data_IF_989415237339
#
_entry.id   IF_989415237339
#
_cell.length_a   1.000
_cell.length_b   1.000
_cell.length_c   1.000
_cell.angle_alpha   90.00
_cell.angle_beta   90.00
_cell.angle_gamma   90.00
#
_symmetry.space_group_name_H-M   'P 1'
#
loop_
_entity.id
_entity.type
_entity.pdbx_description
1 polymer ?
#
# COMPACT_ATOMS: atom_id res chain seq x y z
N UNK A 1 8.38 -23.45 30.56
CA UNK A 1 8.72 -22.29 30.09
C UNK A 1 8.66 -21.84 28.21
N UNK A 2 7.99 -21.93 27.73
CA UNK A 2 7.80 -22.10 26.23
C UNK A 2 8.73 -20.13 25.79
N UNK A 3 9.72 -20.71 25.26
CA UNK A 3 10.14 -19.25 24.38
C UNK A 3 9.80 -19.45 23.21
N UNK A 4 8.48 -18.66 23.02
CA UNK A 4 8.58 -18.54 21.47
C UNK A 4 10.09 -17.61 20.69
N UNK A 5 10.26 -18.67 20.12
CA UNK A 5 11.35 -17.65 19.59
C UNK A 5 10.70 -16.71 17.94
N UNK A 6 10.48 -15.82 18.28
CA UNK A 6 10.44 -14.98 17.00
C UNK A 6 10.99 -15.34 15.17
N UNK A 7 10.54 -16.06 14.91
CA UNK A 7 11.78 -16.01 13.48
C UNK A 7 10.74 -15.06 12.86
N UNK A 8 12.86 -13.98 12.89
CA UNK A 8 12.49 -13.05 11.93
C UNK A 8 13.11 -13.51 10.24
N UNK A 9 12.39 -13.03 9.58
CA UNK A 9 13.08 -13.19 7.70
C UNK A 9 13.18 -12.06 7.58
N UNK A 10 14.66 -11.44 7.89
CA UNK A 10 14.92 -10.14 7.34
C UNK A 10 15.93 -10.56 6.06
N UNK A 11 15.38 -10.38 4.36
CA UNK A 11 16.40 -10.53 3.25
C UNK A 11 18.01 -9.97 3.00
N UNK A 12 17.74 -9.03 3.94
CA UNK A 12 18.63 -8.47 3.67
C UNK A 12 20.37 -9.04 4.09
N UNK A 13 21.24 -9.97 3.30
CA UNK A 13 22.44 -9.73 3.42
C UNK A 13 23.54 -8.82 3.76
N UNK A 14 22.94 -8.48 4.97
CA UNK A 14 24.14 -7.24 6.12
C UNK A 14 24.29 -6.13 5.01
N UNK A 15 24.06 -5.57 3.63
CA UNK A 15 23.48 -4.60 2.76
C UNK A 15 22.03 -4.37 2.67
N UNK A 16 21.57 -3.50 2.97
CA UNK A 16 20.07 -3.72 2.69
C UNK A 16 20.02 -3.33 1.08
N UNK A 17 19.58 -4.78 0.43
CA UNK A 17 19.64 -5.25 -1.26
C UNK A 17 18.54 -5.60 -1.75
N UNK A 18 17.63 -5.36 -2.84
CA UNK A 18 16.54 -5.65 -2.83
C UNK A 18 16.91 -7.34 -3.31
N UNK A 19 16.36 -7.93 -3.64
CA UNK A 19 16.40 -9.74 -3.89
C UNK A 19 15.26 -10.76 -3.91
N UNK A 20 15.78 -11.55 -4.35
CA UNK A 20 14.84 -12.83 -4.47
C UNK A 20 15.61 -14.13 -3.30
N UNK A 21 14.74 -14.22 -2.46
CA UNK A 21 15.25 -15.42 -1.42
C UNK A 21 14.77 -16.73 -1.60
N UNK A 22 15.09 -17.41 -1.77
CA UNK A 22 14.26 -18.81 -2.17
C UNK A 22 14.47 -20.18 -0.81
N UNK A 23 13.30 -20.76 -0.64
CA UNK A 23 13.49 -21.55 0.30
C UNK A 23 12.66 -22.66 0.10
N UNK A 24 12.60 -24.00 0.44
CA UNK A 24 11.97 -25.29 -0.10
C UNK A 24 10.51 -24.92 0.95
N UNK A 25 10.60 -25.12 2.24
CA UNK A 25 9.79 -25.12 3.02
C UNK A 25 9.56 -23.68 3.73
N UNK A 26 8.29 -22.90 3.85
CA UNK A 26 8.32 -21.80 4.36
C UNK A 26 7.24 -21.67 5.30
N UNK A 27 7.46 -21.60 6.63
CA UNK A 27 6.63 -22.10 8.15
C UNK A 27 6.52 -20.44 8.75
N UNK A 28 5.40 -19.68 8.87
CA UNK A 28 4.76 -18.79 8.82
C UNK A 28 3.94 -18.67 10.65
N UNK A 29 5.10 -18.81 11.24
CA UNK A 29 4.31 -18.96 12.88
C UNK A 29 3.74 -17.49 13.02
N UNK A 30 2.60 -17.43 14.46
CA UNK A 30 2.25 -16.53 14.76
C UNK A 30 3.22 -15.54 15.36
N UNK A 31 2.81 -14.15 14.65
CA UNK A 31 4.23 -13.49 14.93
C UNK A 31 5.63 -13.61 14.49
N UNK A 32 6.02 -14.35 13.52
CA UNK A 32 6.82 -14.26 12.46
C UNK A 32 6.97 -12.82 12.16
N UNK A 33 7.92 -12.53 11.89
CA UNK A 33 8.52 -11.27 11.03
C UNK A 33 8.78 -11.08 9.59
N UNK A 34 8.23 -10.80 8.72
CA UNK A 34 9.00 -10.57 7.46
C UNK A 34 9.44 -8.93 7.29
N UNK A 35 10.11 -8.75 7.09
CA UNK A 35 10.71 -7.04 6.90
C UNK A 35 10.95 -7.22 5.08
N UNK A 36 9.71 -6.53 4.80
CA UNK A 36 10.13 -6.62 3.06
C UNK A 36 10.53 -4.89 2.52
N UNK A 37 11.14 -4.94 1.77
CA UNK A 37 11.64 -3.83 1.40
C UNK A 37 11.22 -3.61 -0.24
N UNK A 38 11.39 -2.20 0.23
CA UNK A 38 11.73 -1.16 -1.88
C UNK A 38 11.78 -0.41 -2.01
N UNK A 39 12.93 0.25 -3.66
CA UNK A 39 13.55 0.58 -3.70
C UNK A 39 12.91 1.48 -4.85
N UNK A 40 12.56 0.56 -5.49
CA UNK A 40 11.77 1.18 -6.68
C UNK A 40 10.14 0.43 -7.52
N UNK A 41 9.01 2.04 -7.26
CA UNK A 41 7.70 1.47 -7.19
C UNK A 41 7.48 0.98 -8.45
N UNK A 42 7.88 1.14 -9.74
CA UNK A 42 7.96 1.15 -10.56
C UNK A 42 8.62 0.19 -11.37
N UNK A 43 9.42 -1.06 -10.86
CA UNK A 43 10.34 -1.54 -10.95
C UNK A 43 9.66 -3.08 -11.25
N UNK A 44 10.57 -4.13 -10.80
CA UNK A 44 10.20 -5.38 -11.14
C UNK A 44 10.67 -6.09 -9.59
N UNK A 45 9.85 -7.21 -9.43
CA UNK A 45 9.92 -8.58 -8.36
C UNK A 45 11.11 -8.82 -8.73
N UNK A 46 12.06 -8.98 -7.56
CA UNK A 46 13.40 -9.48 -6.52
C UNK A 46 14.28 -7.81 -7.20
N UNK A 47 14.09 -7.14 -7.72
CA UNK A 47 14.97 -6.23 -8.79
C UNK A 47 14.78 -4.63 -7.92
N UNK A 48 13.31 -4.48 -8.16
CA UNK A 48 12.44 -3.27 -7.08
C UNK A 48 12.30 -3.17 -6.13
N UNK A 49 11.93 -5.01 -5.85
CA UNK A 49 11.31 -5.03 -4.49
C UNK A 49 11.78 -5.98 -3.99
N UNK A 50 11.90 -6.91 -2.97
CA UNK A 50 12.19 -8.24 -2.14
C UNK A 50 10.98 -8.90 -2.71
N UNK A 51 11.26 -10.45 -3.04
CA UNK A 51 10.79 -11.39 -3.08
C UNK A 51 10.94 -12.69 -2.06
N UNK A 52 10.06 -13.32 -1.24
CA UNK A 52 10.64 -14.69 -0.62
C UNK A 52 9.60 -15.59 -1.89
N UNK A 53 10.70 -16.33 -2.62
CA UNK A 53 10.29 -17.76 -2.66
C UNK A 53 10.19 -18.92 -2.17
N UNK A 54 9.01 -19.51 -2.29
CA UNK A 54 8.64 -20.79 -2.01
C UNK A 54 8.34 -22.07 -2.95
N UNK A 55 8.46 -23.45 -2.15
CA UNK A 55 7.91 -24.60 -3.20
C UNK A 55 6.77 -24.71 -2.00
N UNK A 56 6.84 -25.14 -0.68
CA UNK A 56 5.30 -25.19 0.02
C UNK A 56 5.90 -24.01 0.92
N UNK A 57 4.22 -23.54 1.36
CA UNK A 57 3.92 -22.95 2.56
C UNK A 57 3.12 -23.25 3.59
N UNK A 58 3.11 -22.76 5.23
CA UNK A 58 2.80 -23.23 5.86
C UNK A 58 2.55 -22.77 6.64
N UNK A 59 0.94 -21.97 7.21
CA UNK A 59 0.22 -20.86 8.01
C UNK A 59 -0.04 -21.33 8.88
N UNK A 60 1.05 -21.40 10.50
CA UNK A 60 0.95 -22.23 11.44
C UNK A 60 -0.31 -21.31 12.74
N UNK A 61 -1.07 -20.33 12.24
CA UNK A 61 -2.13 -19.93 13.05
C UNK A 61 -1.81 -18.53 13.06
N UNK A 62 -2.44 -17.25 13.50
CA UNK A 62 -1.98 -16.42 13.93
C UNK A 62 -1.63 -15.41 12.90
N UNK A 63 -1.17 -13.88 13.39
CA UNK A 63 -1.08 -13.04 12.23
C UNK A 63 0.56 -13.12 12.33
N UNK A 64 1.07 -12.44 11.01
CA UNK A 64 2.51 -12.52 10.87
C UNK A 64 3.10 -10.46 10.66
N UNK A 65 3.48 -10.57 11.29
CA UNK A 65 4.16 -9.34 11.39
C UNK A 65 5.07 -8.46 9.80
N UNK A 66 4.48 -8.12 8.96
CA UNK A 66 5.22 -7.32 7.97
C UNK A 66 5.68 -5.79 7.88
N UNK A 67 6.53 -5.92 8.25
CA UNK A 67 6.82 -4.35 7.95
C UNK A 67 7.78 -4.26 6.40
N UNK A 68 6.88 -3.14 6.35
CA UNK A 68 7.26 -1.99 4.65
C UNK A 68 8.43 -1.55 5.29
N UNK A 69 9.49 -0.92 4.49
CA UNK A 69 10.68 -0.15 4.28
C UNK A 69 10.73 0.54 3.02
N UNK A 70 11.23 1.28 3.08
CA UNK A 70 11.61 2.04 1.87
C UNK A 70 12.94 2.43 1.27
N UNK A 71 13.71 1.80 0.35
CA UNK A 71 15.23 1.86 0.33
C UNK A 71 15.49 2.92 -0.56
N UNK A 72 16.15 3.50 -0.68
CA UNK A 72 17.19 4.23 -2.08
C UNK A 72 17.51 3.37 -3.08
N UNK A 73 18.21 3.70 -3.96
CA UNK A 73 18.62 3.01 -4.75
C UNK A 73 20.60 2.35 -4.58
N UNK A 74 20.73 3.26 -3.64
CA UNK A 74 21.78 2.69 -3.33
C UNK A 74 21.78 1.40 -1.76
N UNK A 75 20.48 0.96 -1.55
CA UNK A 75 20.36 0.26 -0.44
C UNK A 75 20.35 0.63 0.64
N UNK A 76 20.26 2.11 0.74
CA UNK A 76 20.02 2.42 2.42
C UNK A 76 18.67 3.32 2.96
N UNK A 77 18.24 3.11 3.90
CA UNK A 77 16.85 3.51 4.18
C UNK A 77 16.55 4.90 4.04
N UNK A 78 15.01 4.95 3.14
CA UNK A 78 15.20 6.16 2.36
C UNK A 78 13.87 6.48 1.41
N UNK A 79 13.61 7.65 0.74
CA UNK A 79 12.97 7.11 -0.78
C UNK A 79 12.91 6.54 -1.43
N UNK A 80 11.81 5.66 -1.99
CA UNK A 80 12.30 4.66 -3.00
C UNK A 80 12.04 5.65 -4.04
N UNK A 81 12.36 5.22 -5.48
CA UNK A 81 11.93 5.59 -6.58
C UNK A 81 10.84 5.08 -7.21
N UNK A 82 10.29 5.93 -8.39
CA UNK A 82 9.09 5.31 -8.60
C UNK A 82 8.31 6.11 -8.99
N UNK A 83 7.02 6.39 -9.12
CA UNK A 83 5.78 6.70 -8.87
C UNK A 83 5.11 6.27 -7.68
N UNK A 84 4.92 6.46 -6.61
CA UNK A 84 4.43 5.94 -5.32
C UNK A 84 2.95 6.85 -5.17
N UNK A 85 2.57 7.70 -6.27
CA UNK A 85 0.93 8.37 -5.95
C UNK A 85 0.36 7.41 -7.05
N UNK A 86 0.82 6.73 -7.56
CA UNK A 86 0.35 5.60 -8.78
C UNK A 86 -0.56 4.71 -7.67
N UNK A 87 -1.87 3.74 -8.01
CA UNK A 87 -2.33 3.01 -6.77
C UNK A 87 -1.23 1.70 -7.67
N UNK A 88 -1.38 0.63 -6.80
CA UNK A 88 -0.72 -0.34 -7.20
C UNK A 88 -2.04 -1.60 -6.37
N UNK A 89 -3.17 -1.78 -7.29
CA UNK A 89 -4.22 -2.44 -7.24
C UNK A 89 -4.48 -3.71 -8.32
N UNK A 90 -4.87 -4.90 -7.92
CA UNK A 90 -5.31 -6.07 -8.49
C UNK A 90 -4.45 -7.13 -8.95
N UNK A 91 -4.12 -8.50 -9.29
CA UNK A 91 -3.46 -9.57 -9.29
C UNK A 91 -2.70 -9.63 -9.98
N UNK A 92 -2.07 -8.81 -10.97
CA UNK A 92 -1.13 -8.46 -11.56
C UNK A 92 -0.05 -7.00 -11.69
N UNK A 93 -0.39 -5.73 -10.93
CA UNK A 93 -0.11 -4.52 -10.43
C UNK A 93 0.37 -4.18 -9.19
N UNK A 94 0.03 -5.52 -8.69
CA UNK A 94 0.46 -5.34 -6.97
C UNK A 94 2.12 -5.74 -6.73
N UNK A 95 2.44 -5.58 -5.85
CA UNK A 95 4.09 -5.63 -5.30
C UNK A 95 4.36 -7.51 -5.15
N UNK A 96 4.25 -8.09 -6.06
CA UNK A 96 4.52 -9.43 -5.53
C UNK A 96 5.44 -9.89 -4.88
N UNK A 97 5.16 -10.33 -3.26
CA UNK A 97 6.24 -10.38 -2.22
C UNK A 97 6.35 -11.81 -1.54
N UNK A 98 5.54 -12.79 -1.83
CA UNK A 98 5.67 -14.25 -1.71
C UNK A 98 5.06 -15.12 -3.17
N UNK A 99 5.44 -15.58 -3.87
CA UNK A 99 5.93 -16.14 -4.65
C UNK A 99 6.48 -17.90 -4.67
N UNK A 100 5.25 -18.48 -4.93
CA UNK A 100 5.28 -20.14 -4.97
C UNK A 100 5.23 -21.20 -6.57
N UNK A 101 5.55 -21.82 -6.56
CA UNK A 101 5.73 -22.63 -7.96
C UNK A 101 4.05 -23.04 -8.29
N UNK A 102 3.17 -23.11 -9.18
CA UNK A 102 2.09 -23.68 -9.77
C UNK A 102 1.59 -24.99 -8.83
N UNK A 103 2.87 -26.21 -8.79
CA UNK A 103 2.78 -27.02 -7.88
C UNK A 103 2.92 -27.15 -6.49
N UNK A 104 3.34 -25.93 -6.00
CA UNK A 104 3.63 -25.92 -4.59
C UNK A 104 2.07 -25.73 -3.87
N UNK A 105 2.49 -26.10 -2.60
CA UNK A 105 1.22 -26.48 -1.58
C UNK A 105 1.29 -25.15 -0.20
N UNK A 106 -0.24 -24.84 -0.39
CA UNK A 106 -0.30 -23.52 0.92
C UNK A 106 -1.25 -24.31 1.78
N UNK A 107 -0.60 -24.72 2.99
CA UNK A 107 -1.20 -25.08 3.57
C UNK A 107 -1.74 -23.67 5.18
N UNK A 108 -2.74 -23.60 4.64
CA UNK A 108 -3.92 -22.45 5.05
C UNK A 108 -3.70 -22.55 6.74
N UNK A 109 -3.61 -23.55 7.68
CA UNK A 109 -3.81 -23.19 9.38
C UNK A 109 -5.24 -23.15 9.79
N UNK A 110 -5.39 -22.21 10.26
CA UNK A 110 -6.55 -22.11 11.11
C UNK A 110 -7.37 -21.09 10.67
N UNK A 111 -6.59 -19.98 9.49
CA UNK A 111 -7.21 -19.10 8.17
C UNK A 111 -7.88 -19.85 7.38
N UNK A 112 -9.44 -19.07 7.29
CA UNK A 112 -10.47 -19.66 6.46
C UNK A 112 -10.70 -21.06 6.70
N UNK A 113 -10.89 -21.95 8.15
CA UNK A 113 -10.90 -23.07 8.49
C UNK A 113 -10.51 -24.17 7.64
N UNK A 114 -8.77 -23.78 7.15
CA UNK A 114 -7.84 -24.40 6.14
C UNK A 114 -8.35 -24.44 5.03
N UNK A 115 -8.98 -24.38 4.30
CA UNK A 115 -9.63 -24.18 3.16
C UNK A 115 -8.77 -22.66 2.02
N UNK A 116 -8.53 -23.06 1.42
CA UNK A 116 -7.87 -22.07 -0.01
C UNK A 116 -8.99 -21.05 -0.05
N UNK A 117 -8.76 -19.82 0.10
CA UNK A 117 -9.83 -18.63 0.27
C UNK A 117 -10.49 -18.33 -1.76
N UNK A 118 -9.38 -18.84 -2.50
CA UNK A 118 -9.86 -18.66 -3.65
C UNK A 118 -8.78 -17.10 -4.47
N UNK A 119 -9.16 -17.66 -5.70
CA UNK A 119 -8.49 -16.32 -6.67
C UNK A 119 -9.15 -14.83 -6.02
N UNK A 120 -8.73 -13.97 -6.05
CA UNK A 120 -9.32 -12.50 -6.04
C UNK A 120 -9.57 -12.44 -4.39
N UNK A 121 -8.34 -13.09 -3.69
CA UNK A 121 -9.25 -12.60 -1.90
C UNK A 121 -8.16 -11.68 -1.85
N UNK A 122 -8.61 -11.00 -0.54
CA UNK A 122 -7.99 -10.05 -0.09
C UNK A 122 -7.29 -11.11 1.88
N UNK A 123 -6.46 -11.22 1.88
CA UNK A 123 -5.88 -12.36 2.85
C UNK A 123 -5.00 -11.00 4.19
N UNK A 124 -5.33 -9.76 4.05
CA UNK A 124 -4.77 -8.63 4.78
C UNK A 124 -5.25 -9.49 6.59
N UNK A 125 -5.98 -10.41 6.60
CA UNK A 125 -6.22 -10.33 8.37
C UNK A 125 -4.97 -11.31 8.94
N UNK A 126 -4.07 -11.76 7.52
CA UNK A 126 -2.58 -12.92 8.05
C UNK A 126 -1.95 -12.23 8.63
N UNK A 127 -1.87 -11.01 8.13
CA UNK A 127 -0.70 -9.98 8.58
C UNK A 127 -0.88 -8.61 9.33
N UNK A 128 -0.07 -8.19 9.83
CA UNK A 128 -0.09 -7.03 10.93
C UNK A 128 0.56 -6.35 9.76
N UNK A 129 0.19 -5.31 8.76
CA UNK A 129 1.27 -4.52 8.16
C UNK A 129 1.36 -3.29 9.15
N UNK A 130 3.07 -3.17 9.03
CA UNK A 130 3.73 -1.68 9.56
C UNK A 130 4.26 -0.80 8.51
N UNK A 131 3.67 -0.16 8.04
CA UNK A 131 4.15 0.84 6.90
C UNK A 131 5.33 2.36 7.42
N UNK A 132 5.84 2.37 9.20
CA UNK A 132 6.06 3.19 8.95
C UNK A 132 7.78 3.29 8.46
N UNK A 133 7.97 2.60 8.27
CA UNK A 133 9.85 2.66 7.42
C UNK A 133 9.72 2.82 5.94
N UNK A 134 8.32 2.57 5.26
CA UNK A 134 8.22 3.11 4.20
C UNK A 134 7.72 4.57 4.17
N UNK A 135 6.45 4.80 4.74
CA UNK A 135 5.65 6.33 5.08
C UNK A 135 6.82 7.20 5.60
N UNK A 136 7.48 6.93 6.51
CA UNK A 136 8.46 8.03 6.62
C UNK A 136 9.25 8.57 6.29
N UNK A 137 10.07 7.94 4.91
CA UNK A 137 10.42 8.28 3.62
C UNK A 137 9.75 8.51 2.56
N UNK A 138 8.71 8.16 2.24
CA UNK A 138 7.75 8.88 0.96
C UNK A 138 7.09 9.89 1.31
N UNK A 139 6.55 10.26 2.56
CA UNK A 139 5.59 11.63 2.46
C UNK A 139 4.20 10.93 2.20
N UNK A 140 3.70 9.41 1.54
CA UNK A 140 2.45 9.17 0.98
C UNK A 140 1.72 8.19 2.25
N UNK A 141 0.62 8.60 2.42
CA UNK A 141 -0.38 8.37 3.16
C UNK A 141 -0.98 7.40 1.61
N UNK A 142 -1.25 5.81 2.30
CA UNK A 142 -1.97 4.87 1.65
C UNK A 142 -2.39 3.78 2.27
N UNK A 143 -3.38 2.97 2.25
CA UNK A 143 -3.92 1.85 2.40
C UNK A 143 -2.95 0.41 1.88
N UNK A 144 -2.56 0.32 2.59
CA UNK A 144 -1.38 -1.32 2.65
C UNK A 144 -2.61 -2.82 2.61
N UNK A 145 -2.81 -3.60 1.23
CA UNK A 145 -3.95 -4.80 1.51
C UNK A 145 -2.83 -6.02 1.26
N UNK A 146 -2.83 -7.20 1.52
CA UNK A 146 -2.28 -8.42 0.95
C UNK A 146 -3.93 -9.38 0.28
N UNK A 147 -3.16 -9.34 -0.94
CA UNK A 147 -3.75 -9.97 -1.94
C UNK A 147 -3.57 -11.44 -2.25
N UNK A 148 -4.57 -12.97 -2.41
CA UNK A 148 -3.90 -13.71 -2.62
C UNK A 148 -4.63 -13.88 -4.43
N UNK A 149 -3.86 -14.19 -5.47
CA UNK A 149 -4.01 -14.59 -6.77
C UNK A 149 -4.88 -15.88 -6.93
N UNK A 150 -4.85 -16.61 -6.19
CA UNK A 150 -5.77 -18.30 -6.14
C UNK A 150 -4.58 -19.39 -6.26
N UNK A 151 -3.18 -19.09 -6.67
CA UNK A 151 -2.92 -19.95 -7.26
C UNK A 151 -1.57 -20.35 -5.97
N UNK A 152 -0.65 -19.58 -6.02
CA UNK A 152 0.34 -19.50 -4.86
C UNK A 152 1.08 -18.23 -4.88
N UNK A 153 0.66 -16.90 -5.49
CA UNK A 153 1.09 -16.14 -5.50
C UNK A 153 0.13 -14.92 -4.83
N UNK A 154 1.11 -14.40 -3.25
CA UNK A 154 0.57 -13.26 -2.67
C UNK A 154 1.19 -11.56 -3.27
N UNK A 155 0.39 -10.89 -3.01
CA UNK A 155 0.49 -9.42 -3.61
C UNK A 155 0.63 -8.46 -2.92
N UNK A 156 1.13 -7.52 -2.54
CA UNK A 156 0.84 -6.38 -1.38
C UNK A 156 0.42 -5.24 -2.37
N UNK A 157 -0.51 -4.68 -2.33
CA UNK A 157 -1.38 -3.86 -2.89
C UNK A 157 -1.83 -2.35 -1.86
N UNK A 158 -1.30 -1.56 -2.96
CA UNK A 158 -1.13 -0.24 -1.95
C UNK A 158 -2.25 0.95 -2.84
N UNK A 159 -3.20 1.35 -2.04
CA UNK A 159 -4.00 1.83 -2.48
C UNK A 159 -4.03 3.71 -1.98
N UNK A 160 -3.31 4.82 -2.34
CA UNK A 160 -2.90 6.14 -2.60
C UNK A 160 -3.95 7.05 -2.07
N UNK A 161 -3.95 7.39 -0.52
CA UNK A 161 -5.11 8.53 0.05
C UNK A 161 -4.06 9.63 -0.30
N UNK A 162 -5.26 10.60 -1.28
CA UNK A 162 -4.63 12.19 -1.56
C UNK A 162 -4.73 12.82 -0.14
N UNK A 163 -3.22 13.54 -0.27
CA UNK A 163 -2.87 14.55 0.90
C UNK A 163 -4.19 15.38 1.26
N UNK A 164 -4.29 16.12 2.49
CA UNK A 164 -5.50 16.53 2.69
C UNK A 164 -5.62 17.95 1.98
N UNK A 165 -3.92 18.38 1.80
CA UNK A 165 -3.47 19.81 0.62
C UNK A 165 -4.28 19.52 -0.56
N UNK A 166 -4.44 18.32 -0.96
CA UNK A 166 -4.70 18.01 -2.31
C UNK A 166 -6.24 18.69 -2.11
N UNK A 167 -7.44 18.26 -1.53
CA UNK A 167 -8.27 18.86 -1.31
C UNK A 167 -8.90 19.70 -0.60
N UNK A 168 -8.25 20.88 -0.02
CA UNK A 168 -8.05 21.87 -0.45
C UNK A 168 -7.57 23.14 -1.39
N UNK A 169 -6.78 22.43 -2.50
CA UNK A 169 -6.52 23.00 -3.42
C UNK A 169 -7.82 22.71 -4.42
N UNK A 170 -8.47 21.64 -4.78
CA UNK A 170 -9.43 21.55 -5.44
C UNK A 170 -10.94 22.49 -5.38
N UNK A 171 -10.90 21.84 -3.68
CA UNK A 171 -12.07 22.70 -2.75
C UNK A 171 -12.14 23.95 -3.41
N UNK A 172 -10.91 24.76 -3.01
CA UNK A 172 -10.54 26.23 -3.39
C UNK A 172 -10.62 26.66 -4.58
N UNK A 173 -10.36 26.22 -5.32
CA UNK A 173 -10.61 26.23 -7.36
C UNK A 173 -12.00 26.19 -7.29
N UNK A 174 -12.90 25.55 -7.07
CA UNK A 174 -14.11 25.39 -7.15
C UNK A 174 -15.09 26.42 -6.56
N UNK A 175 -14.18 27.15 -5.31
CA UNK A 175 -14.90 28.28 -4.85
C UNK A 175 -14.42 29.68 -5.29
N UNK A 176 -13.82 29.88 -5.81
CA UNK A 176 -13.55 31.04 -6.67
C UNK A 176 -14.66 31.59 -7.76
N UNK A 177 -14.83 30.73 -8.56
CA UNK A 177 -15.95 30.86 -9.74
C UNK A 177 -17.30 31.23 -8.84
N UNK A 178 -17.30 31.16 -7.58
CA UNK A 178 -18.79 31.02 -6.97
C UNK A 178 -18.97 32.15 -6.52
N UNK A 179 -17.38 32.58 -6.10
CA UNK A 179 -17.31 33.87 -5.14
C UNK A 179 -17.86 35.16 -6.06
N UNK A 180 -16.93 35.23 -7.71
CA UNK A 180 -16.88 35.92 -8.50
C UNK A 180 -18.26 36.34 -8.55
N UNK A 181 -19.11 34.94 -8.92
CA UNK A 181 -20.96 34.92 -9.36
C UNK A 181 -21.68 35.54 -8.37
N UNK A 182 -21.79 35.65 -6.99
CA UNK A 182 -21.95 35.84 -6.10
C UNK A 182 -22.19 37.66 -5.79
N UNK A 183 -20.58 37.84 -6.05
CA UNK A 183 -20.19 39.71 -6.40
C UNK A 183 -20.95 40.06 -7.12
N UNK A 184 -20.26 39.43 -8.57
CA UNK A 184 -21.27 40.35 -10.06
C UNK A 184 -22.98 40.78 -9.61
N UNK A 185 -23.71 39.61 -8.98
CA UNK A 185 -24.95 39.51 -8.53
C UNK A 185 -25.62 40.25 -7.67
N UNK A 186 -24.78 40.50 -6.57
CA UNK A 186 -25.08 41.75 -5.74
C UNK A 186 -24.72 43.45 -6.51
N UNK A 187 -23.82 43.71 -7.18
CA UNK A 187 -23.61 44.40 -8.39
C UNK A 187 -24.54 45.17 -8.73
N UNK A 188 -25.72 44.03 -9.60
CA UNK A 188 -26.91 44.19 -10.42
C UNK A 188 -27.65 44.42 -9.57
N UNK A 189 -27.62 44.07 -8.37
CA UNK A 189 -29.27 44.54 -7.61
C UNK A 189 -28.66 45.52 -7.07
N UNK A 190 -27.79 46.58 -6.43
CA UNK A 190 -27.44 47.98 -6.25
C UNK A 190 -27.53 48.83 -7.15
N UNK A 191 -27.53 48.49 -8.67
CA UNK A 191 -27.70 49.63 -9.90
C UNK A 191 -29.20 49.62 -9.49
N UNK A 192 -29.94 48.39 -9.89
CA UNK A 192 -31.68 48.92 -10.34
C UNK A 192 -32.12 49.15 -9.35
N UNK A 193 -31.50 49.24 -7.80
CA UNK A 193 -32.29 49.97 -6.81
C UNK A 193 -31.94 51.73 -6.69
N UNK A 194 -31.10 52.31 -7.74
CA UNK A 194 -30.86 53.81 -7.82
C UNK A 194 -31.76 54.13 -8.94
N UNK A 195 -32.08 53.33 -9.86
CA UNK A 195 -33.07 53.79 -11.32
C UNK A 195 -34.70 53.62 -10.43
N UNK A 196 -35.31 53.44 -9.48
CA UNK A 196 -36.02 53.76 -8.87
C UNK A 196 -36.68 54.83 -8.19
N UNK A 197 -35.77 55.44 -7.52
CA UNK A 197 -35.12 56.55 -6.67
C UNK A 197 -35.32 57.94 -7.55
N UNK A 198 -35.23 58.14 -9.32
CA UNK A 198 -35.45 59.44 -9.61
C UNK A 198 -36.42 59.87 -10.05
N UNK A 199 -37.57 58.85 -10.15
CA UNK A 199 -38.63 59.37 -10.53
C UNK A 199 -39.56 60.03 -9.75
N UNK A 200 -39.74 60.33 -8.97
CA UNK A 200 -40.28 60.54 -7.93
C UNK A 200 -40.03 62.45 -7.27
N UNK A 201 -39.94 63.38 -8.29
CA UNK A 201 -39.51 64.78 -7.81
C UNK A 201 -40.27 65.47 -9.05
#
# INVERSE_FOLDING_TARGET
TNTSSQQQVSLANGTDSIGTFTVTNLNLNNGAIYDWEISDFDGSAGTGWDVLAFNDLDFQGGAINLNIFGLQSNGTAGANSGNTFAAKTGATSGFKFLEGPNSGTINWGTFNSGTNPGAGTTVSSLFNINQQGWSHYNHHYGNWSVYYDGNTDFYLQFSAVPEPSTYVMVTGLLMLPGYNFVRRMRKKKSLSKGEDEEIIS
#
